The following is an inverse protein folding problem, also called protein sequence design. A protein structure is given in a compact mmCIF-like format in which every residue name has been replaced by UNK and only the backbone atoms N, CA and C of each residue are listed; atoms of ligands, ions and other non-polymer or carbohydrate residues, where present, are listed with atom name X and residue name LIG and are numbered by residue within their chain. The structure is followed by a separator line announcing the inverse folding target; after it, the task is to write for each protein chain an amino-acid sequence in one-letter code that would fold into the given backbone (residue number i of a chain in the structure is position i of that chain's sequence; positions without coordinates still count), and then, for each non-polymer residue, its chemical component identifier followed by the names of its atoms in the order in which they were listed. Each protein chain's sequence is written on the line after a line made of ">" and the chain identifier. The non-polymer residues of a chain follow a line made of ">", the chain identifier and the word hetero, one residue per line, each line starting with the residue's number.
data_IF_884419579468
#
_entry.id   IF_884419579468
#
_cell.length_a   1.000
_cell.length_b   1.000
_cell.length_c   1.000
_cell.angle_alpha   90.00
_cell.angle_beta   90.00
_cell.angle_gamma   90.00
#
_symmetry.space_group_name_H-M   'P 1'
#
loop_
_entity.id
_entity.type
_entity.pdbx_description
1 polymer ?
#
# COMPACT_ATOMS: atom_id res chain seq x y z
N UNK A 1 -2.42 -11.01 -7.03
CA UNK A 1 -2.94 -10.05 -6.11
C UNK A 1 -3.37 -9.45 -7.32
N UNK A 2 -2.71 -8.86 -8.24
CA UNK A 2 -3.20 -7.92 -9.32
C UNK A 2 -4.08 -8.48 -9.93
N UNK A 3 -4.31 -10.24 -10.15
CA UNK A 3 -5.52 -10.36 -11.19
C UNK A 3 -6.65 -10.60 -9.99
N UNK A 4 -6.44 -10.36 -8.49
CA UNK A 4 -7.96 -10.34 -7.49
C UNK A 4 -8.51 -8.99 -7.53
N UNK A 5 -8.17 -7.77 -8.58
CA UNK A 5 -8.87 -6.83 -8.86
C UNK A 5 -8.93 -5.90 -7.67
N UNK A 6 -8.02 -6.03 -6.58
CA UNK A 6 -7.85 -5.03 -5.82
C UNK A 6 -6.87 -4.16 -6.06
N UNK A 7 -7.44 -2.46 -5.63
CA UNK A 7 -6.42 -1.18 -5.85
C UNK A 7 -5.48 -0.83 -4.99
N UNK A 8 -5.21 -1.79 -4.06
CA UNK A 8 -4.28 -1.22 -3.02
C UNK A 8 -3.82 -2.89 -2.13
N UNK A 9 -2.19 -2.52 -1.88
CA UNK A 9 -1.48 -3.74 -1.30
C UNK A 9 -0.90 -3.14 0.03
N UNK A 10 -1.66 -3.16 1.36
CA UNK A 10 -1.04 -2.72 2.34
C UNK A 10 0.17 -3.67 2.84
N UNK A 11 1.37 -3.07 3.62
CA UNK A 11 2.59 -4.01 4.16
C UNK A 11 2.83 -2.94 5.01
N UNK A 12 3.22 -3.88 6.51
CA UNK A 12 4.11 -3.51 7.33
C UNK A 12 5.46 -3.93 7.09
N UNK A 13 6.21 -3.66 6.30
CA UNK A 13 7.85 -3.83 5.79
C UNK A 13 8.06 -2.50 4.42
N UNK A 14 8.95 -2.61 4.32
CA UNK A 14 9.42 -1.23 3.09
C UNK A 14 9.57 -2.25 1.61
N UNK A 15 8.18 -2.32 1.88
CA UNK A 15 8.45 -2.99 0.24
C UNK A 15 8.08 -4.72 -0.08
N UNK A 16 7.09 -4.98 -0.51
CA UNK A 16 6.82 -6.28 -1.45
C UNK A 16 7.77 -7.32 -1.75
N UNK A 17 8.82 -6.81 -2.50
CA UNK A 17 10.40 -7.26 -2.59
C UNK A 17 11.31 -6.32 -2.22
N UNK A 18 12.43 -7.36 -2.31
CA UNK A 18 13.89 -6.41 -1.98
C UNK A 18 14.78 -6.22 -3.00
N UNK A 19 15.62 -5.48 -2.78
CA UNK A 19 17.11 -5.16 -3.24
C UNK A 19 16.16 -4.36 -5.05
N UNK A 20 17.15 -5.15 -5.77
CA UNK A 20 17.00 -5.13 -7.53
C UNK A 20 15.28 -5.69 -7.95
N UNK A 21 14.86 -6.29 -6.92
CA UNK A 21 13.42 -6.65 -7.62
C UNK A 21 12.08 -5.56 -7.20
N UNK A 22 12.47 -4.67 -5.85
CA UNK A 22 11.48 -4.01 -5.33
C UNK A 22 11.13 -3.29 -6.18
N UNK A 23 11.88 -1.94 -7.28
CA UNK A 23 10.97 -1.53 -8.11
C UNK A 23 10.63 -1.99 -8.93
N UNK A 24 11.50 -2.74 -9.82
CA UNK A 24 10.78 -3.82 -10.66
C UNK A 24 8.49 -4.62 -10.07
N UNK A 25 9.05 -4.60 -9.02
CA UNK A 25 7.55 -5.50 -8.67
C UNK A 25 6.36 -4.35 -8.22
N UNK A 26 7.36 -3.32 -7.58
CA UNK A 26 6.46 -1.98 -7.76
C UNK A 26 5.60 -1.15 -8.42
N UNK A 27 6.22 -1.11 -9.72
CA UNK A 27 6.00 -0.94 -10.80
C UNK A 27 5.01 -1.55 -11.76
N UNK A 28 5.00 -2.89 -11.71
CA UNK A 28 4.71 -3.69 -12.44
C UNK A 28 2.80 -3.66 -11.69
N UNK A 29 2.97 -3.94 -10.32
CA UNK A 29 1.60 -3.15 -9.97
C UNK A 29 0.84 -2.20 -10.22
N UNK A 30 1.78 -1.13 -10.08
CA UNK A 30 1.46 0.12 -10.97
C UNK A 30 0.73 0.49 -12.13
N UNK A 31 1.67 -0.57 -12.83
CA UNK A 31 0.89 -0.82 -14.68
C UNK A 31 -0.29 -1.24 -14.76
N UNK A 32 -0.55 -2.07 -13.46
CA UNK A 32 -2.19 -2.70 -13.41
C UNK A 32 -2.76 -2.03 -12.78
N UNK A 33 -2.86 -0.41 -12.11
CA UNK A 33 -3.68 0.23 -10.79
C UNK A 33 -3.32 -0.65 -9.91
N UNK A 34 -2.83 -1.17 -9.51
CA UNK A 34 -2.38 -1.66 -8.42
C UNK A 34 -1.52 -1.25 -7.30
N UNK A 35 -1.53 -0.41 -6.16
CA UNK A 35 -0.68 0.41 -5.10
C UNK A 35 0.01 -0.05 -4.09
N UNK A 36 0.88 -0.30 -3.99
CA UNK A 36 1.59 -0.72 -2.14
C UNK A 36 1.71 0.56 -1.34
N UNK A 37 1.38 0.15 -0.70
CA UNK A 37 1.30 1.21 0.76
C UNK A 37 2.19 0.22 1.94
N UNK A 38 3.84 0.96 2.14
CA UNK A 38 4.75 0.51 2.57
C UNK A 38 4.37 0.85 4.49
N UNK A 39 5.25 0.59 4.93
CA UNK A 39 5.59 0.70 6.44
C UNK A 39 4.31 1.09 7.22
N UNK A 40 3.02 0.42 7.16
CA UNK A 40 1.72 -0.03 7.88
C UNK A 40 1.86 -0.54 8.97
N UNK A 41 1.63 0.36 10.24
CA UNK A 41 1.76 0.09 11.42
C UNK A 41 -0.21 -0.09 12.32
N UNK A 42 0.44 -0.69 13.74
CA UNK A 42 -0.95 -0.64 14.42
C UNK A 42 -1.96 -1.62 13.61
N UNK A 43 -0.88 -2.54 12.80
CA UNK A 43 -2.53 -3.66 11.90
C UNK A 43 -2.69 -4.57 12.83
N UNK A 44 -1.95 -4.95 14.16
CA UNK A 44 -2.54 -5.64 15.17
C UNK A 44 -3.85 -5.29 15.58
N UNK A 45 -4.08 -4.05 15.71
CA UNK A 45 -5.22 -3.59 16.47
C UNK A 45 -6.72 -4.17 15.51
N UNK A 46 -6.37 -4.05 14.24
CA UNK A 46 -7.27 -4.38 13.18
C UNK A 46 -7.59 -6.22 13.13
N UNK A 47 -6.61 -6.88 13.76
CA UNK A 47 -6.81 -8.26 13.16
C UNK A 47 -8.77 -8.87 13.82
N UNK A 48 -9.20 -9.63 12.64
CA UNK A 48 -10.52 -10.42 12.56
C UNK A 48 -11.48 -9.12 13.02
N UNK A 49 -11.19 -7.77 12.51
CA UNK A 49 -12.51 -6.60 12.35
C UNK A 49 -12.97 -6.30 10.76
N UNK A 50 -14.00 -5.92 10.32
CA UNK A 50 -14.35 -5.41 9.21
C UNK A 50 -13.76 -3.70 9.36
N UNK A 51 -12.90 -3.25 7.95
CA UNK A 51 -12.56 -2.12 8.42
C UNK A 51 -12.46 -1.22 6.86
N UNK A 52 -12.70 0.18 7.02
CA UNK A 52 -12.62 0.96 5.83
C UNK A 52 -10.95 1.76 6.10
N UNK A 53 -10.09 1.42 4.98
CA UNK A 53 -8.86 1.85 5.38
C UNK A 53 -8.87 3.43 4.30
N UNK A 54 -8.67 4.79 5.10
CA UNK A 54 -8.59 5.78 4.18
C UNK A 54 -7.40 5.35 3.68
N UNK A 55 -6.88 6.51 3.03
CA UNK A 55 -5.55 6.31 2.28
C UNK A 55 -5.43 8.19 1.88
N UNK A 56 -4.55 8.99 2.17
CA UNK A 56 -4.33 10.28 1.98
C UNK A 56 -2.86 10.62 1.72
N UNK A 57 -2.48 10.48 0.45
CA UNK A 57 -0.78 10.67 -0.24
C UNK A 57 -1.23 11.90 -0.37
N UNK A 58 0.47 12.82 -0.21
CA UNK A 58 0.61 13.57 -0.15
C UNK A 58 0.53 14.28 -2.09
N UNK A 59 0.23 14.83 -2.55
CA UNK A 59 0.24 15.43 -4.18
C UNK A 59 1.73 15.68 -4.18
N UNK A 60 3.00 15.17 -4.57
CA UNK A 60 3.93 16.05 -5.06
C UNK A 60 4.20 15.24 -5.98
N UNK A 61 4.92 16.08 -7.24
CA UNK A 61 5.27 16.04 -8.44
C UNK A 61 6.27 15.30 -8.56
N UNK A 62 6.13 14.40 -9.56
CA UNK A 62 7.82 13.57 -10.29
C UNK A 62 8.33 12.93 -9.16
N UNK A 63 7.04 12.40 -8.42
CA UNK A 63 7.66 11.60 -7.27
C UNK A 63 7.30 9.97 -7.63
N UNK A 64 7.73 8.68 -7.22
CA UNK A 64 7.00 7.39 -7.66
C UNK A 64 6.34 6.71 -6.38
N UNK A 65 6.50 7.41 -5.31
CA UNK A 65 5.95 7.00 -4.14
C UNK A 65 5.83 8.09 -3.06
N UNK A 66 5.08 8.28 -2.43
CA UNK A 66 4.53 9.24 -1.70
C UNK A 66 4.29 9.19 -0.19
N UNK A 67 4.60 10.05 0.60
CA UNK A 67 3.85 10.19 1.98
C UNK A 67 2.93 10.16 2.08
N UNK A 68 1.87 9.00 3.06
CA UNK A 68 0.68 8.41 2.71
C UNK A 68 0.27 8.92 4.56
N UNK A 69 -0.66 9.42 4.66
CA UNK A 69 -1.52 9.43 5.96
C UNK A 69 -2.77 7.86 5.81
N UNK A 70 -2.27 7.00 6.59
CA UNK A 70 -3.27 6.23 6.44
C UNK A 70 -4.04 5.94 7.62
N UNK A 71 -5.44 5.72 7.77
CA UNK A 71 -6.23 5.43 8.74
C UNK A 71 -7.52 4.47 8.65
N UNK A 72 -7.74 3.73 9.32
CA UNK A 72 -8.74 2.59 9.90
C UNK A 72 -9.82 2.70 10.48
N UNK A 73 -10.51 2.46 10.17
CA UNK A 73 -12.14 2.88 10.26
C UNK A 73 -12.55 1.48 10.96
N UNK A 74 -13.14 1.35 11.69
CA UNK A 74 -13.18 -0.21 12.51
C UNK A 74 -14.76 -0.46 12.92
N UNK A 75 -15.56 -0.96 11.78
CA UNK A 75 -16.76 -1.30 12.37
C UNK A 75 -17.36 -1.73 13.88
#
# INVERSE_FOLDING_TARGET
>A
MVDLHISLIGVDFAGIRRGREHPVKDQYCADHGVFVIENMCNLRELLNKDVIMNTYPMRYQGMTGLPCRVVAETM
#
